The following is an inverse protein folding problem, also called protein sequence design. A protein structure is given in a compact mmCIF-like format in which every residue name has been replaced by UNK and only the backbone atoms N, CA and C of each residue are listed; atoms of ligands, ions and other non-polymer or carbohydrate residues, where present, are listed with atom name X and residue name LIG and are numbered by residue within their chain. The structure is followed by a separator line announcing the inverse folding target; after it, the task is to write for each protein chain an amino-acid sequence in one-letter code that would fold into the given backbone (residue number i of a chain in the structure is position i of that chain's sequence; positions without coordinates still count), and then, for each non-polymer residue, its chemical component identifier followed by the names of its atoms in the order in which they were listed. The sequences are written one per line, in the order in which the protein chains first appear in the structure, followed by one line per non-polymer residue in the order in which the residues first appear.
data_IF_363930702179
#
_entry.id   IF_363930702179
#
_cell.length_a   1.000
_cell.length_b   1.000
_cell.length_c   1.000
_cell.angle_alpha   90.00
_cell.angle_beta   90.00
_cell.angle_gamma   90.00
#
_symmetry.space_group_name_H-M   'P 1'
#
loop_
_entity.id
_entity.type
_entity.pdbx_description
1 polymer ?
#
# COMPACT_ATOMS: atom_id res chain seq x y z
N UNK A 1 -43.85 58.29 19.06
CA UNK A 1 -43.92 56.98 19.77
C UNK A 1 -42.67 56.32 18.81
N UNK A 2 -41.27 56.17 19.40
CA UNK A 2 -40.07 55.95 17.97
C UNK A 2 -39.99 54.60 18.18
N UNK A 3 -39.85 53.80 17.55
CA UNK A 3 -39.66 52.24 16.75
C UNK A 3 -38.56 51.32 17.76
N UNK A 4 -38.50 50.32 18.11
CA UNK A 4 -37.54 50.22 18.76
C UNK A 4 -36.47 49.43 17.69
N UNK A 5 -35.31 49.98 18.12
CA UNK A 5 -34.11 49.36 17.39
C UNK A 5 -33.62 47.81 17.58
N UNK A 6 -34.27 46.96 17.19
CA UNK A 6 -33.79 45.27 17.74
C UNK A 6 -32.41 45.24 16.63
N UNK A 7 -30.97 45.85 16.80
CA UNK A 7 -30.23 45.38 16.71
C UNK A 7 -29.42 44.03 16.15
N UNK A 8 -29.89 43.42 15.53
CA UNK A 8 -29.43 41.81 15.05
C UNK A 8 -28.09 41.52 16.21
N UNK A 9 -28.29 40.62 16.70
CA UNK A 9 -26.91 39.79 17.27
C UNK A 9 -27.41 38.63 16.43
N UNK A 10 -26.59 38.57 15.63
CA UNK A 10 -27.09 36.78 14.72
C UNK A 10 -25.74 37.62 13.64
N UNK A 11 -24.47 37.01 14.32
CA UNK A 11 -22.98 36.19 13.42
C UNK A 11 -21.88 36.15 14.04
N UNK A 12 -22.11 35.16 14.31
CA UNK A 12 -21.43 34.22 15.51
C UNK A 12 -21.58 32.70 15.68
N UNK A 13 -21.85 32.26 14.54
CA UNK A 13 -22.08 30.70 14.39
C UNK A 13 -21.17 30.11 13.17
N UNK A 14 -20.09 30.70 12.87
CA UNK A 14 -19.29 29.95 11.96
C UNK A 14 -18.09 29.97 12.00
N UNK A 15 -17.52 29.40 13.51
CA UNK A 15 -16.47 29.01 13.53
C UNK A 15 -17.15 27.69 14.76
N UNK A 16 -16.86 26.16 14.79
CA UNK A 16 -16.18 25.36 14.29
C UNK A 16 -16.43 24.65 13.57
N UNK A 17 -16.16 23.78 12.17
CA UNK A 17 -16.64 22.68 11.70
C UNK A 17 -15.30 22.03 12.46
N UNK A 18 -15.13 21.10 13.12
CA UNK A 18 -13.68 20.56 13.19
C UNK A 18 -13.78 19.58 12.09
N UNK A 19 -12.81 20.09 11.12
CA UNK A 19 -12.86 19.39 10.13
C UNK A 19 -11.34 17.79 11.25
N UNK A 20 -12.44 16.84 11.92
CA UNK A 20 -12.28 15.76 12.08
C UNK A 20 -11.46 14.95 11.08
N UNK A 21 -9.95 15.05 11.07
CA UNK A 21 -9.53 14.77 9.50
C UNK A 21 -10.14 12.87 9.44
N UNK A 22 -9.65 12.45 8.89
CA UNK A 22 -10.66 11.04 8.63
C UNK A 22 -9.48 10.25 9.04
N UNK A 23 -9.43 9.75 10.43
CA UNK A 23 -9.04 8.87 11.24
C UNK A 23 -8.85 7.88 11.02
N UNK A 24 -10.01 7.08 9.85
CA UNK A 24 -9.81 5.74 9.70
C UNK A 24 -8.54 5.40 9.08
N UNK A 25 -7.89 4.55 10.25
CA UNK A 25 -6.74 3.80 9.74
C UNK A 25 -6.52 2.87 8.60
N UNK A 26 -7.82 2.41 8.43
CA UNK A 26 -7.85 1.65 6.78
C UNK A 26 -7.92 2.38 5.72
N UNK A 27 -7.99 3.40 5.31
CA UNK A 27 -7.75 4.63 4.49
C UNK A 27 -6.16 4.08 4.44
N UNK A 28 -5.32 4.03 5.25
CA UNK A 28 -3.70 3.62 5.14
C UNK A 28 -3.31 2.47 5.00
N UNK A 29 -4.65 1.80 4.16
CA UNK A 29 -4.12 0.18 4.75
C UNK A 29 -3.68 -0.30 3.48
N UNK A 30 -2.67 -0.52 2.90
CA UNK A 30 -1.88 -0.72 1.18
C UNK A 30 -2.12 -2.18 0.95
N UNK A 31 -2.32 -2.56 -0.39
CA UNK A 31 -1.47 -4.25 -0.74
C UNK A 31 -0.26 -4.34 -0.44
N UNK A 32 -0.61 -5.79 0.41
CA UNK A 32 0.75 -6.71 0.62
C UNK A 32 2.09 -6.47 -0.25
N UNK A 33 3.23 -6.63 -0.15
CA UNK A 33 4.64 -6.69 -0.53
C UNK A 33 4.70 -7.31 -1.90
N UNK A 34 3.87 -8.48 -2.02
CA UNK A 34 4.08 -9.48 -2.89
C UNK A 34 2.59 -9.13 -4.14
N UNK A 35 1.96 -8.03 -3.89
CA UNK A 35 1.17 -7.45 -5.64
C UNK A 35 1.73 -6.47 -6.09
N UNK A 36 3.01 -5.69 -4.71
CA UNK A 36 3.40 -4.97 -5.54
C UNK A 36 4.71 -5.34 -6.96
N UNK A 37 4.84 -6.92 -6.99
CA UNK A 37 5.38 -7.18 -8.33
C UNK A 37 4.30 -7.40 -9.51
N UNK A 38 4.24 -6.52 -10.46
CA UNK A 38 3.43 -6.53 -11.34
C UNK A 38 4.38 -6.70 -12.31
N UNK A 39 2.92 -7.45 -13.79
CA UNK A 39 3.89 -7.02 -15.19
C UNK A 39 3.45 -6.10 -15.85
N UNK A 40 3.81 -5.32 -16.83
CA UNK A 40 3.71 -4.23 -17.52
C UNK A 40 3.00 -4.40 -18.21
N UNK A 41 2.67 -5.40 -18.85
CA UNK A 41 1.52 -5.91 -19.92
C UNK A 41 -0.20 -6.28 -19.21
N UNK A 42 0.02 -6.22 -17.87
CA UNK A 42 -1.07 -6.97 -16.90
C UNK A 42 -1.10 -6.47 -15.65
N UNK A 43 -0.96 -4.94 -15.76
CA UNK A 43 -0.95 -4.12 -14.42
C UNK A 43 -2.30 -4.27 -13.99
N UNK A 44 -2.28 -4.06 -12.57
CA UNK A 44 -3.06 -4.28 -11.90
C UNK A 44 -4.05 -6.29 -12.20
N UNK A 45 -4.20 -6.96 -13.25
CA UNK A 45 -4.13 -8.17 -13.07
C UNK A 45 -3.13 -9.05 -13.47
N UNK A 46 -1.74 -9.25 -12.73
CA UNK A 46 -0.70 -9.35 -12.83
C UNK A 46 -1.52 -11.16 -12.71
N UNK A 47 -0.54 -12.28 -13.05
CA UNK A 47 -1.17 -13.50 -12.89
C UNK A 47 -0.74 -13.83 -11.64
N UNK A 48 -1.33 -14.40 -10.84
CA UNK A 48 -0.87 -14.42 -9.19
C UNK A 48 -0.12 -15.39 -8.93
N UNK A 49 -0.71 -17.08 -9.73
CA UNK A 49 0.04 -17.98 -9.71
C UNK A 49 1.28 -18.09 -10.31
N UNK A 50 1.63 -17.11 -11.33
CA UNK A 50 3.18 -17.17 -11.86
C UNK A 50 3.55 -16.06 -11.10
N UNK A 51 2.99 -15.44 -11.00
CA UNK A 51 3.72 -14.45 -9.91
C UNK A 51 4.45 -15.13 -8.71
N UNK A 52 3.50 -15.82 -8.08
CA UNK A 52 4.05 -16.63 -6.77
C UNK A 52 5.17 -17.73 -7.29
N UNK A 53 5.04 -18.45 -7.82
CA UNK A 53 5.89 -19.19 -8.56
C UNK A 53 7.44 -18.45 -9.06
N UNK A 54 7.50 -17.16 -9.45
CA UNK A 54 8.54 -16.84 -10.09
C UNK A 54 8.96 -15.84 -8.22
N UNK A 55 8.36 -15.88 -7.85
CA UNK A 55 9.22 -15.34 -6.30
C UNK A 55 9.58 -16.72 -5.28
N UNK A 56 9.43 -17.90 -5.57
CA UNK A 56 9.67 -19.18 -5.02
C UNK A 56 11.07 -18.92 -6.19
N UNK A 57 11.14 -19.19 -7.41
CA UNK A 57 11.94 -19.49 -8.29
C UNK A 57 13.30 -17.90 -7.79
N UNK A 58 12.78 -16.98 -7.38
CA UNK A 58 13.94 -16.18 -6.83
C UNK A 58 14.45 -16.36 -5.73
N UNK A 59 14.01 -17.23 -5.06
CA UNK A 59 14.29 -17.70 -3.63
C UNK A 59 14.05 -17.45 -2.39
N UNK A 60 12.62 -16.93 -2.64
CA UNK A 60 11.88 -16.46 -1.26
C UNK A 60 11.52 -17.97 -0.74
N UNK A 61 11.43 -18.13 0.46
CA UNK A 61 11.45 -19.69 1.40
C UNK A 61 10.05 -19.95 1.37
N UNK A 62 9.71 -20.95 1.00
CA UNK A 62 8.20 -21.75 0.40
C UNK A 62 7.31 -22.00 1.98
N UNK A 63 8.48 -21.32 3.18
CA UNK A 63 7.35 -21.25 4.43
C UNK A 63 6.34 -19.74 4.06
N UNK A 64 6.76 -18.93 3.37
CA UNK A 64 6.18 -18.17 2.79
C UNK A 64 4.98 -18.57 2.23
N UNK A 65 4.12 -18.33 2.34
CA UNK A 65 2.53 -18.75 1.51
C UNK A 65 2.24 -17.59 0.39
N UNK A 66 2.53 -16.32 0.45
CA UNK A 66 2.54 -15.94 -1.01
C UNK A 66 1.54 -15.47 -2.15
N UNK A 67 0.47 -15.60 -0.89
CA UNK A 67 -1.26 -15.25 -1.36
C UNK A 67 -1.50 -13.57 -1.62
N UNK A 68 -2.02 -13.15 -2.11
CA UNK A 68 -2.12 -11.74 -2.34
C UNK A 68 -2.52 -10.92 -1.00
N UNK A 69 -3.08 -11.99 -0.18
CA UNK A 69 -3.53 -11.81 1.03
C UNK A 69 -2.18 -11.90 1.91
N UNK A 70 -0.91 -12.18 1.76
CA UNK A 70 -0.39 -12.40 2.63
C UNK A 70 0.46 -11.33 3.20
N UNK A 71 0.66 -11.08 4.60
CA UNK A 71 1.18 -10.45 5.11
C UNK A 71 2.46 -10.31 6.31
N UNK A 72 2.76 -11.73 5.77
CA UNK A 72 4.04 -12.29 6.26
C UNK A 72 5.45 -11.84 5.77
N UNK A 73 5.09 -11.88 4.55
CA UNK A 73 6.62 -11.50 3.45
C UNK A 73 6.62 -10.13 3.07
N UNK A 74 6.92 -9.38 4.02
CA UNK A 74 7.21 -7.69 4.12
C UNK A 74 8.80 -7.50 3.95
N UNK A 75 8.91 -6.99 2.40
CA UNK A 75 9.84 -6.08 1.91
C UNK A 75 11.07 -6.00 3.30
N UNK A 76 10.38 -5.05 4.46
CA UNK A 76 11.38 -4.97 5.68
C UNK A 76 11.47 -5.68 6.66
N UNK A 77 11.11 -7.02 6.46
CA UNK A 77 10.87 -7.84 7.02
C UNK A 77 12.48 -9.01 7.61
N UNK A 78 12.92 -9.08 8.62
CA UNK A 78 14.31 -9.89 8.78
C UNK A 78 13.61 -11.66 8.95
N UNK A 79 14.62 -12.47 8.80
CA UNK A 79 14.17 -13.46 8.46
C UNK A 79 15.44 -14.22 9.76
N UNK A 80 15.60 -13.53 10.39
CA UNK A 80 16.51 -14.06 11.51
C UNK A 80 18.35 -13.78 11.20
N UNK A 81 18.08 -13.06 9.97
CA UNK A 81 19.53 -12.38 9.51
C UNK A 81 19.49 -10.77 10.14
N UNK A 82 21.21 -10.73 10.05
CA UNK A 82 21.36 -9.13 9.85
C UNK A 82 20.67 -8.44 9.10
N UNK A 83 21.03 -6.81 8.89
CA UNK A 83 20.77 -5.62 8.37
C UNK A 83 21.30 -5.82 6.72
N UNK A 84 21.82 -6.07 6.69
CA UNK A 84 23.42 -6.04 5.61
C UNK A 84 22.72 -7.44 4.73
N UNK A 85 22.59 -8.34 5.50
CA UNK A 85 22.21 -9.69 4.97
C UNK A 85 20.67 -9.98 4.19
N UNK A 86 19.48 -8.77 4.89
CA UNK A 86 18.71 -8.39 4.45
C UNK A 86 18.51 -7.59 3.40
N UNK A 87 19.52 -6.55 3.12
CA UNK A 87 19.67 -6.13 2.24
C UNK A 87 20.19 -6.39 0.87
N UNK A 88 20.56 -7.36 0.98
CA UNK A 88 21.62 -8.09 0.01
C UNK A 88 20.18 -9.53 -0.41
N UNK A 89 19.47 -9.95 0.58
CA UNK A 89 18.40 -11.00 0.13
C UNK A 89 17.49 -10.03 -0.55
N UNK A 90 16.86 -9.00 -0.12
CA UNK A 90 15.93 -8.00 -1.19
C UNK A 90 16.55 -7.57 -2.40
N UNK A 91 17.88 -6.83 -2.18
CA UNK A 91 18.55 -6.45 -3.53
C UNK A 91 18.35 -7.75 -4.76
N UNK A 92 18.99 -9.06 -4.04
CA UNK A 92 19.02 -10.42 -4.98
C UNK A 92 17.61 -10.86 -5.42
N UNK A 93 16.68 -10.94 -4.99
CA UNK A 93 14.98 -11.11 -4.76
C UNK A 93 14.33 -10.02 -5.94
N UNK A 94 14.64 -8.85 -5.93
CA UNK A 94 13.94 -7.98 -6.58
C UNK A 94 14.98 -7.61 -7.90
N UNK A 95 15.79 -7.63 -8.03
CA UNK A 95 16.68 -7.99 -9.48
C UNK A 95 16.03 -9.12 -10.11
N UNK A 96 16.15 -10.19 -9.46
CA UNK A 96 15.79 -11.37 -9.90
C UNK A 96 14.22 -10.93 -10.78
N UNK A 97 13.12 -10.62 -10.04
CA UNK A 97 11.68 -10.40 -10.78
C UNK A 97 12.29 -9.67 -11.52
N UNK A 98 12.56 -8.71 -11.78
CA UNK A 98 12.72 -7.46 -12.49
C UNK A 98 13.88 -8.12 -13.82
N UNK A 99 14.55 -9.09 -13.51
CA UNK A 99 14.98 -9.57 -15.01
C UNK A 99 14.20 -11.20 -15.42
N UNK A 100 13.14 -11.34 -14.49
CA UNK A 100 11.66 -11.95 -15.26
C UNK A 100 10.90 -10.65 -16.00
N UNK A 101 10.63 -9.82 -15.85
CA UNK A 101 10.39 -8.60 -16.49
C UNK A 101 8.75 -8.41 -15.68
N UNK A 102 9.04 -8.28 -14.16
CA UNK A 102 8.18 -7.81 -13.44
C UNK A 102 8.79 -5.82 -12.77
N UNK A 103 8.01 -4.97 -13.19
CA UNK A 103 7.90 -3.75 -12.28
C UNK A 103 7.78 -4.21 -10.79
N UNK A 104 8.55 -3.26 -9.63
CA UNK A 104 8.21 -3.32 -8.46
C UNK A 104 8.00 -1.75 -8.44
N UNK A 105 6.85 -1.98 -7.31
CA UNK A 105 5.72 -0.63 -7.45
C UNK A 105 6.31 -0.42 -5.88
N UNK A 106 6.35 0.77 -5.08
CA UNK A 106 6.40 1.14 -3.82
C UNK A 106 4.68 1.23 -3.50
N UNK A 107 4.61 1.08 -1.86
CA UNK A 107 2.98 0.65 -1.91
C UNK A 107 2.06 1.84 -2.19
N UNK A 108 3.10 2.74 -1.93
CA UNK A 108 2.12 4.36 -2.00
C UNK A 108 1.72 4.99 -3.92
N UNK A 109 2.36 3.69 -4.36
CA UNK A 109 2.30 4.00 -5.89
C UNK A 109 1.25 3.33 -6.31
N UNK A 110 0.50 2.18 -5.29
CA UNK A 110 -0.37 1.12 -5.57
C UNK A 110 -2.03 1.88 -4.87
N UNK A 111 -1.96 3.09 -4.37
CA UNK A 111 -2.89 3.34 -3.89
C UNK A 111 -3.15 2.23 -2.59
N UNK A 112 -4.37 3.28 -1.37
CA UNK A 112 -4.97 2.41 -0.26
C UNK A 112 -5.71 1.45 -0.87
N UNK A 113 -5.90 0.25 0.17
CA UNK A 113 -7.32 -0.44 -0.42
C UNK A 113 -8.38 -0.28 -0.51
N UNK A 114 -8.83 0.78 0.04
CA UNK A 114 -10.15 1.29 0.13
C UNK A 114 -10.34 2.33 -1.07
N UNK A 115 -9.34 2.79 -1.73
CA UNK A 115 -9.45 3.49 -2.99
C UNK A 115 -8.40 3.27 -3.55
N UNK A 116 -8.34 2.23 -4.43
CA UNK A 116 -7.09 1.41 -5.19
C UNK A 116 -6.72 2.29 -6.61
N UNK A 117 -5.57 2.28 -6.65
CA UNK A 117 -5.49 3.00 -7.61
C UNK A 117 -5.58 2.65 -9.08
N UNK A 118 -5.87 1.05 -8.93
CA UNK A 118 -5.96 0.32 -10.24
C UNK A 118 -4.85 -0.44 -10.55
N UNK A 119 -3.68 -0.02 -9.32
CA UNK A 119 -2.28 -0.72 -9.48
C UNK A 119 -2.40 -1.57 -8.28
N UNK A 120 -1.56 -2.84 -8.63
CA UNK A 120 -1.59 -3.78 -7.44
C UNK A 120 -2.57 -4.35 -6.68
N UNK A 121 -3.84 -4.26 -7.50
CA UNK A 121 -4.98 -5.58 -7.67
C UNK A 121 -4.89 -7.24 -6.80
#
# INVERSE_FOLDING_TARGET
MNKIKKMSLILSFALYGCVVADMDSSNYRYPPYVQTFQKPQSMGHTDVQQRRKDLYACGVSKSHPLHSWDETFRRNSLDGESMEQHDERIFKLENCMEAKGYKIFDHSSCGPLKKPSGKCN
#
